data_IF_535884265223
#
_entry.id   IF_535884265223
#
_cell.length_a   1.000
_cell.length_b   1.000
_cell.length_c   1.000
_cell.angle_alpha   90.00
_cell.angle_beta   90.00
_cell.angle_gamma   90.00
#
_symmetry.space_group_name_H-M   'P 1'
#
loop_
_entity.id
_entity.type
_entity.pdbx_description
1 polymer ?
#
# COMPACT_ATOMS: atom_id res chain seq x y z
N UNK A 1 26.51 -11.05 9.99
CA UNK A 1 25.70 -11.84 8.73
C UNK A 1 24.61 -10.93 8.63
N UNK A 2 24.02 -10.16 8.01
CA UNK A 2 22.69 -9.82 7.68
C UNK A 2 21.87 -10.38 7.12
N UNK A 3 21.19 -10.97 7.31
CA UNK A 3 20.09 -12.10 6.49
C UNK A 3 18.98 -10.96 5.82
N UNK A 4 19.77 -10.91 4.20
CA UNK A 4 18.81 -10.05 3.57
C UNK A 4 17.82 -11.62 3.04
N UNK A 5 16.73 -11.72 3.69
CA UNK A 5 16.05 -12.21 3.03
C UNK A 5 14.74 -11.35 2.71
N UNK A 6 14.27 -11.55 1.43
CA UNK A 6 13.62 -10.98 0.66
C UNK A 6 12.43 -10.19 1.77
N UNK A 7 12.04 -9.32 1.27
CA UNK A 7 11.47 -8.35 1.61
C UNK A 7 8.92 -9.38 1.00
N UNK A 8 8.96 -10.44 1.33
CA UNK A 8 7.26 -11.02 1.14
C UNK A 8 6.74 -9.15 1.79
N UNK A 9 6.16 -8.71 0.84
CA UNK A 9 5.16 -7.77 0.52
C UNK A 9 3.89 -8.25 1.32
N UNK A 10 3.53 -9.49 1.38
CA UNK A 10 2.20 -10.26 1.66
C UNK A 10 2.25 -10.96 2.70
N UNK A 11 1.36 -11.42 3.79
CA UNK A 11 1.28 -11.98 4.92
C UNK A 11 2.15 -13.57 4.49
N UNK A 12 2.54 -14.25 5.31
CA UNK A 12 2.55 -15.84 5.17
C UNK A 12 2.01 -16.19 4.98
N UNK A 13 0.44 -16.22 5.70
CA UNK A 13 -0.68 -16.75 5.66
C UNK A 13 -1.61 -16.69 4.37
N UNK A 14 -1.33 -15.74 3.61
CA UNK A 14 -2.56 -15.39 2.93
C UNK A 14 -2.57 -16.93 1.73
N UNK A 15 -1.39 -17.39 1.33
CA UNK A 15 -1.39 -18.19 0.30
C UNK A 15 -2.20 -19.52 1.00
N UNK A 16 -1.96 -20.15 1.96
CA UNK A 16 -2.53 -21.35 2.26
C UNK A 16 -4.46 -20.75 2.67
N UNK A 17 -4.48 -19.31 3.07
CA UNK A 17 -6.13 -19.22 2.91
C UNK A 17 -6.71 -18.81 1.62
N UNK A 18 -5.46 -18.40 0.62
CA UNK A 18 -6.38 -18.95 -0.77
C UNK A 18 -6.59 -19.87 -1.44
N UNK A 19 -5.69 -20.79 -0.61
CA UNK A 19 -5.94 -22.28 -0.93
C UNK A 19 -7.22 -23.15 -0.66
N UNK A 20 -8.01 -22.71 0.70
CA UNK A 20 -9.04 -23.12 0.82
C UNK A 20 -10.10 -22.45 0.62
N UNK A 21 -10.18 -21.21 -0.07
CA UNK A 21 -10.95 -20.05 -0.74
C UNK A 21 -11.06 -20.47 -1.91
N UNK A 22 -10.34 -20.06 -3.31
CA UNK A 22 -10.30 -20.41 -4.42
C UNK A 22 -11.16 -20.96 -4.77
N UNK A 23 -11.43 -22.28 -4.28
CA UNK A 23 -12.18 -23.72 -5.05
C UNK A 23 -13.69 -23.16 -4.69
N UNK A 24 -13.92 -21.65 -4.07
CA UNK A 24 -15.50 -21.76 -3.88
C UNK A 24 -15.68 -20.29 -4.47
N UNK A 25 -14.40 -19.34 -5.47
CA UNK A 25 -14.69 -18.44 -5.84
C UNK A 25 -15.17 -18.59 -7.58
N UNK A 26 -15.61 -17.48 -7.83
CA UNK A 26 -15.81 -16.99 -8.99
C UNK A 26 -14.70 -16.30 -9.57
N UNK A 27 -13.44 -16.61 -10.58
CA UNK A 27 -12.72 -15.92 -10.94
C UNK A 27 -12.68 -15.35 -12.28
N UNK A 28 -12.53 -13.75 -12.62
CA UNK A 28 -12.34 -12.80 -13.36
C UNK A 28 -10.88 -12.06 -13.67
N UNK A 29 -10.93 -11.70 -14.93
CA UNK A 29 -9.07 -11.08 -15.29
C UNK A 29 -9.96 -10.05 -15.68
N UNK A 30 -9.23 -9.16 -14.99
CA UNK A 30 -9.52 -7.48 -14.80
C UNK A 30 -8.05 -6.90 -15.83
N UNK A 31 -8.47 -5.63 -16.48
CA UNK A 31 -7.32 -4.71 -17.05
C UNK A 31 -6.90 -4.36 -16.02
N UNK A 32 -5.68 -3.23 -16.47
CA UNK A 32 -5.11 -2.16 -15.74
C UNK A 32 -5.89 -1.13 -15.16
N UNK A 33 -5.83 -0.58 -14.01
CA UNK A 33 -7.16 0.93 -14.07
C UNK A 33 -8.81 0.23 -13.32
N UNK A 34 -9.30 -0.94 -13.44
CA UNK A 34 -10.41 -1.20 -12.49
C UNK A 34 -10.16 -1.43 -11.31
N UNK A 35 -11.54 -0.92 -10.60
CA UNK A 35 -11.52 -0.43 -9.74
C UNK A 35 -12.65 -2.20 -9.05
N UNK A 36 -12.07 -2.35 -7.54
CA UNK A 36 -12.81 -2.97 -6.88
C UNK A 36 -13.47 -2.50 -5.37
N UNK A 37 -14.44 -2.41 -5.15
CA UNK A 37 -15.16 -1.33 -4.07
C UNK A 37 -15.14 -3.06 -2.63
N UNK A 38 -14.67 -2.90 -1.64
CA UNK A 38 -14.54 -3.60 -0.44
C UNK A 38 -16.05 -3.66 -0.14
N UNK A 39 -17.01 -3.09 -1.10
CA UNK A 39 -18.32 -3.03 -0.38
C UNK A 39 -19.27 -2.96 -1.82
N UNK A 40 -20.34 -3.98 -2.57
CA UNK A 40 -21.24 -3.14 -3.52
C UNK A 40 -22.43 -3.98 -3.16
N UNK A 41 -23.38 -2.67 -3.15
CA UNK A 41 -24.60 -3.04 -2.99
C UNK A 41 -25.46 -3.24 -1.55
N UNK A 42 -24.29 -2.89 -1.20
CA UNK A 42 -24.55 -3.11 0.78
C UNK A 42 -23.73 -4.43 1.48
N UNK A 43 -23.31 -5.63 0.67
CA UNK A 43 -22.76 -6.18 0.87
C UNK A 43 -20.94 -6.44 0.97
N UNK A 44 -20.56 -7.19 1.77
CA UNK A 44 -19.20 -6.82 1.97
C UNK A 44 -18.26 -7.66 1.15
N UNK A 45 -17.48 -7.57 0.48
CA UNK A 45 -16.57 -8.48 -0.58
C UNK A 45 -15.24 -8.72 -0.05
N UNK A 46 -14.98 -9.97 -0.70
CA UNK A 46 -13.51 -10.21 -0.38
C UNK A 46 -13.03 -10.85 -1.67
N UNK A 47 -11.10 -10.08 -2.25
CA UNK A 47 -10.65 -10.45 -3.00
C UNK A 47 -9.22 -11.17 -2.61
N UNK A 48 -9.18 -12.19 -3.74
CA UNK A 48 -8.04 -12.90 -3.98
C UNK A 48 -7.34 -12.97 -5.23
N UNK A 49 -6.54 -11.76 -4.71
CA UNK A 49 -5.50 -11.80 -5.66
C UNK A 49 -4.59 -12.99 -6.35
N UNK A 50 -4.99 -13.42 -7.56
CA UNK A 50 -4.19 -15.19 -7.45
C UNK A 50 -3.11 -14.81 -8.62
N UNK A 51 -3.24 -13.67 -9.19
CA UNK A 51 -2.15 -13.29 -10.31
C UNK A 51 -1.94 -11.49 -10.47
N UNK A 52 -1.26 -10.63 -10.69
CA UNK A 52 -0.92 -9.22 -10.90
C UNK A 52 -0.95 -8.58 -9.77
N UNK A 53 -0.68 -7.71 -9.90
CA UNK A 53 -1.29 -6.23 -8.78
C UNK A 53 -1.72 -5.32 -8.67
N UNK A 54 -2.06 -5.20 -7.43
CA UNK A 54 -3.11 -4.20 -7.28
C UNK A 54 -2.89 -3.09 -6.12
N UNK A 55 -3.14 -1.58 -6.09
CA UNK A 55 -3.24 -0.65 -5.38
C UNK A 55 -4.25 -0.34 -4.34
N UNK A 56 -3.82 0.57 -3.00
CA UNK A 56 -5.00 -0.04 -2.12
C UNK A 56 -5.22 1.81 -1.59
N UNK A 57 -6.45 1.65 -2.49
CA UNK A 57 -7.05 3.10 -2.27
C UNK A 57 -7.77 3.84 -0.69
N UNK A 58 -7.26 4.55 0.29
CA UNK A 58 -7.91 5.25 0.49
C UNK A 58 -9.32 6.12 0.24
N UNK A 59 -10.34 5.53 0.38
CA UNK A 59 -11.84 6.17 0.00
C UNK A 59 -12.24 7.70 0.56
N UNK A 60 -12.06 8.26 0.91
CA UNK A 60 -11.79 9.60 2.58
C UNK A 60 -11.33 10.47 1.51
N UNK A 61 -9.86 10.11 0.82
CA UNK A 61 -9.42 11.44 -0.03
C UNK A 61 -8.42 10.67 -1.03
N UNK A 62 -8.83 9.41 -1.67
CA UNK A 62 -8.45 8.87 -3.21
C UNK A 62 -7.00 8.77 -2.68
N UNK A 63 -6.32 8.59 -1.35
CA UNK A 63 -5.02 8.91 -0.95
C UNK A 63 -4.44 7.19 -1.38
N UNK A 64 -3.37 6.72 -2.26
CA UNK A 64 -3.01 5.77 -2.52
C UNK A 64 -2.10 5.46 -1.56
N UNK A 65 -2.52 4.06 -0.86
CA UNK A 65 -1.72 3.74 0.73
C UNK A 65 -0.75 2.55 0.69
N UNK A 66 -0.64 2.04 -0.76
CA UNK A 66 0.19 0.52 -0.74
C UNK A 66 -0.13 0.03 -1.78
N UNK A 67 0.89 -0.63 -2.22
CA UNK A 67 0.60 -1.99 -3.82
C UNK A 67 0.84 -3.75 -2.93
N UNK A 68 -0.22 -4.61 -3.79
CA UNK A 68 0.23 -5.33 -2.89
C UNK A 68 0.48 -6.52 -4.23
N UNK A 69 1.10 -7.33 -4.64
CA UNK A 69 1.16 -8.58 -5.31
C UNK A 69 0.62 -9.59 -5.54
N UNK A 70 0.08 -10.69 -6.07
CA UNK A 70 -0.13 -12.10 -5.71
C UNK A 70 1.23 -12.64 -5.11
N UNK A 71 0.72 -14.10 -4.33
CA UNK A 71 -0.42 -14.20 -3.51
C UNK A 71 -1.17 -13.17 -2.23
N UNK A 72 -2.23 -12.06 -2.97
CA UNK A 72 -2.98 -11.44 -1.46
C UNK A 72 -4.42 -11.55 -1.20
N UNK A 73 -4.61 -11.06 -0.27
CA UNK A 73 -5.74 -11.11 -0.16
C UNK A 73 -6.54 -10.40 0.67
N UNK A 74 -7.58 -9.50 0.26
CA UNK A 74 -8.24 -8.58 0.65
C UNK A 74 -9.68 -8.55 1.02
N UNK A 75 -10.25 -7.61 2.14
CA UNK A 75 -12.34 -7.29 2.37
C UNK A 75 -12.20 -8.87 3.54
N UNK A 76 -10.87 -9.08 4.21
CA UNK A 76 -11.54 -9.68 5.78
C UNK A 76 -11.63 -9.26 6.38
N UNK A 77 -11.08 -7.90 6.81
CA UNK A 77 -11.82 -7.02 8.19
C UNK A 77 -13.04 -6.55 8.30
N UNK A 78 -13.74 -7.12 7.17
CA UNK A 78 -15.10 -6.94 7.09
C UNK A 78 -15.88 -8.25 7.09
N UNK A 79 -15.15 -9.23 7.83
CA UNK A 79 -15.81 -10.21 8.41
C UNK A 79 -16.65 -9.94 9.69
N UNK A 80 -16.80 -8.84 10.20
CA UNK A 80 -17.68 -8.36 11.47
C UNK A 80 -18.12 -7.38 10.78
N UNK A 81 -18.85 -6.90 11.83
CA UNK A 81 -18.98 -5.58 12.01
C UNK A 81 -18.77 -4.18 11.97
N UNK A 82 -17.12 -4.61 11.65
CA UNK A 82 -15.97 -3.21 11.84
C UNK A 82 -16.05 -2.47 10.09
N UNK A 83 -16.09 -1.95 9.48
CA UNK A 83 -16.65 -1.59 8.20
C UNK A 83 -15.44 -1.12 7.90
N UNK A 84 -14.66 -1.52 6.56
CA UNK A 84 -13.65 -0.87 5.89
C UNK A 84 -14.14 -0.55 4.60
N UNK A 85 -14.04 0.63 4.05
CA UNK A 85 -14.20 1.04 2.99
C UNK A 85 -13.25 1.76 1.57
N UNK A 86 -12.49 1.75 2.59
CA UNK A 86 -10.95 1.36 1.24
C UNK A 86 -11.48 0.62 -0.18
N UNK A 87 -10.86 0.88 -0.95
CA UNK A 87 -11.16 -0.23 -2.76
C UNK A 87 -9.60 -0.18 -3.23
N UNK A 88 -9.85 -1.23 -3.95
CA UNK A 88 -8.78 -1.91 -4.84
C UNK A 88 -8.41 -0.91 -6.33
N UNK A 89 -7.37 -0.62 -6.56
CA UNK A 89 -7.30 -0.06 -8.18
C UNK A 89 -6.61 -1.44 -8.97
N UNK A 90 -6.69 -2.04 -10.02
CA UNK A 90 -5.63 -2.65 -10.53
C UNK A 90 -4.83 -1.91 -11.41
N UNK A 91 -3.48 -2.57 -11.25
CA UNK A 91 -2.16 -1.72 -11.51
C UNK A 91 -1.43 -2.55 -12.64
N UNK A 92 -1.60 -3.99 -13.07
CA UNK A 92 -1.23 -4.89 -13.94
C UNK A 92 -2.63 -5.60 -13.95
N UNK A 93 -2.62 -6.10 -15.36
CA UNK A 93 -3.34 -7.14 -15.77
C UNK A 93 -3.90 -8.24 -14.54
N UNK A 94 -4.52 -8.94 -13.71
CA UNK A 94 -4.54 -9.43 -12.53
C UNK A 94 -5.62 -10.47 -13.08
N UNK A 95 -5.61 -11.81 -12.26
CA UNK A 95 -6.57 -12.49 -12.18
C UNK A 95 -7.03 -12.99 -10.70
N UNK A 96 -8.48 -13.03 -10.82
CA UNK A 96 -8.64 -12.04 -9.18
C UNK A 96 -10.12 -12.93 -9.11
N UNK A 97 -10.09 -13.82 -7.75
CA UNK A 97 -10.90 -14.52 -7.50
C UNK A 97 -12.04 -13.61 -6.48
N UNK A 98 -13.81 -13.62 -6.07
CA UNK A 98 -14.19 -12.98 -5.75
C UNK A 98 -15.19 -13.91 -4.36
N UNK A 99 -15.21 -13.85 -3.48
CA UNK A 99 -16.37 -14.30 -2.51
C UNK A 99 -17.00 -12.88 -1.91
N UNK A 100 -18.07 -13.46 -1.50
CA UNK A 100 -18.93 -12.62 -0.20
C UNK A 100 -18.19 -12.60 1.37
N UNK A 101 -17.97 -12.02 2.09
CA UNK A 101 -17.73 -12.09 3.47
C UNK A 101 -18.20 -13.03 4.37
N UNK A 102 -19.34 -12.67 3.99
CA UNK A 102 -20.39 -14.13 4.62
C UNK A 102 -20.07 -15.46 4.25
N UNK A 103 -19.85 -15.78 3.00
CA UNK A 103 -18.99 -17.25 2.28
C UNK A 103 -18.16 -17.25 2.54
N UNK A 104 -17.29 -16.31 3.07
CA UNK A 104 -15.71 -16.77 3.54
C UNK A 104 -16.22 -17.38 4.87
N UNK A 105 -16.90 -16.57 5.60
CA UNK A 105 -17.21 -16.86 7.43
C UNK A 105 -17.42 -18.27 7.14
N UNK A 106 -18.58 -18.52 7.08
CA UNK A 106 -19.34 -20.47 6.29
C UNK A 106 -17.60 -21.05 5.92
N UNK A 107 -17.15 -20.95 4.93
CA UNK A 107 -15.72 -21.64 4.71
C UNK A 107 -14.99 -22.03 6.22
N UNK A 108 -14.64 -20.31 6.58
CA UNK A 108 -13.74 -20.50 7.66
C UNK A 108 -13.91 -21.51 8.79
N UNK A 109 -15.54 -21.27 9.21
CA UNK A 109 -16.28 -21.92 10.02
C UNK A 109 -15.90 -23.68 9.74
N UNK A 110 -16.79 -23.95 8.75
CA UNK A 110 -16.91 -25.30 7.84
C UNK A 110 -15.07 -26.33 7.96
N UNK A 111 -14.23 -25.66 7.56
CA UNK A 111 -13.12 -25.66 7.68
C UNK A 111 -12.38 -25.78 8.73
N UNK A 112 -12.58 -24.97 10.05
CA UNK A 112 -12.10 -24.99 11.04
C UNK A 112 -10.40 -23.93 11.06
N UNK A 113 -10.49 -22.46 10.09
CA UNK A 113 -9.37 -21.78 9.61
C UNK A 113 -9.26 -21.07 10.33
N UNK A 114 -9.95 -20.90 11.91
CA UNK A 114 -9.98 -19.99 12.64
C UNK A 114 -8.52 -19.42 12.86
N UNK A 115 -7.65 -20.17 13.58
CA UNK A 115 -6.04 -20.09 13.73
C UNK A 115 -5.23 -19.41 12.92
N UNK A 116 -5.41 -20.17 11.46
CA UNK A 116 -5.01 -19.57 10.08
C UNK A 116 -5.55 -18.03 9.72
N UNK A 117 -7.14 -17.78 10.05
CA UNK A 117 -7.47 -16.39 10.15
C UNK A 117 -6.71 -15.14 10.44
N UNK A 118 -6.74 -15.64 12.37
CA UNK A 118 -6.06 -14.66 12.90
C UNK A 118 -4.68 -14.83 13.13
N UNK A 119 -3.90 -15.44 12.35
CA UNK A 119 -2.45 -15.23 12.37
C UNK A 119 -2.10 -14.16 11.25
N UNK A 120 -3.34 -14.73 10.37
CA UNK A 120 -3.61 -13.89 8.89
C UNK A 120 -3.49 -12.29 9.35
N UNK A 121 -4.51 -12.25 9.90
CA UNK A 121 -4.86 -10.77 10.64
C UNK A 121 -4.04 -10.29 11.87
N UNK A 122 -3.54 -10.66 12.78
CA UNK A 122 -2.26 -10.46 13.53
C UNK A 122 -1.37 -10.29 13.05
N UNK A 123 -0.57 -10.60 11.74
CA UNK A 123 0.06 -10.30 10.64
C UNK A 123 0.03 -9.22 10.13
N UNK A 124 -0.91 -8.71 9.39
CA UNK A 124 -1.31 -7.53 9.11
C UNK A 124 -1.66 -6.34 9.83
N UNK A 125 -2.33 -6.63 11.40
CA UNK A 125 -2.29 -5.42 12.26
C UNK A 125 -1.26 -5.35 12.81
N UNK A 126 -0.14 -6.52 12.50
CA UNK A 126 1.29 -5.91 13.05
C UNK A 126 1.75 -5.15 12.53
N UNK A 127 1.62 -5.36 11.20
CA UNK A 127 2.22 -4.51 9.89
C UNK A 127 1.78 -2.94 9.60
N UNK A 128 0.47 -2.92 10.22
CA UNK A 128 -0.68 -1.57 9.64
C UNK A 128 0.13 -0.87 11.18
N UNK A 129 0.31 -1.49 12.50
CA UNK A 129 0.88 -0.90 13.85
C UNK A 129 2.44 -0.67 13.93
N UNK A 130 3.39 -1.29 12.98
CA UNK A 130 4.53 -0.85 13.02
C UNK A 130 4.67 0.31 11.47
N UNK A 131 3.81 0.13 10.99
CA UNK A 131 4.11 0.98 9.54
C UNK A 131 2.94 2.85 10.35
N UNK A 132 1.94 2.69 11.13
CA UNK A 132 1.71 3.60 11.40
C UNK A 132 1.71 4.16 12.98
N UNK A 133 1.82 3.50 13.95
CA UNK A 133 2.35 3.26 15.32
C UNK A 133 4.12 4.00 15.73
N UNK A 134 4.90 4.02 14.92
CA UNK A 134 6.42 4.24 15.51
C UNK A 134 6.27 5.42 15.89
N UNK A 135 5.81 6.62 15.83
CA UNK A 135 6.11 8.15 15.98
C UNK A 135 4.97 9.21 15.69
N UNK A 136 3.23 8.24 15.61
CA UNK A 136 2.13 9.36 14.77
C UNK A 136 2.41 9.50 13.80
N UNK A 137 1.32 10.88 13.15
CA UNK A 137 1.71 11.01 11.84
C UNK A 137 2.46 11.61 11.80
N UNK A 138 3.32 10.93 10.37
CA UNK A 138 4.63 11.52 9.96
C UNK A 138 4.87 13.63 10.41
N UNK A 139 5.95 13.70 10.41
CA UNK A 139 5.87 15.14 10.33
C UNK A 139 6.21 16.06 8.49
N UNK A 140 6.11 16.86 8.34
CA UNK A 140 6.25 17.20 6.75
C UNK A 140 7.60 16.85 6.29
N UNK A 141 8.70 17.19 7.45
CA UNK A 141 9.77 16.65 6.85
C UNK A 141 9.79 15.76 6.50
N UNK A 142 9.57 14.22 7.46
CA UNK A 142 9.69 12.67 7.44
C UNK A 142 8.69 12.37 6.38
N UNK A 143 7.96 13.05 5.94
CA UNK A 143 7.12 12.67 4.47
C UNK A 143 8.05 13.04 3.00
N UNK A 144 8.90 14.74 3.41
CA UNK A 144 9.09 14.81 2.14
C UNK A 144 10.35 14.30 2.13
N UNK A 145 11.02 13.71 3.23
CA UNK A 145 12.53 12.98 3.21
C UNK A 145 12.34 11.53 2.38
N UNK A 146 11.09 10.73 2.94
CA UNK A 146 10.56 9.60 2.87
C UNK A 146 10.38 9.59 0.62
N UNK A 147 10.09 10.82 0.29
CA UNK A 147 9.55 11.19 -1.03
C UNK A 147 10.46 11.29 -1.72
N UNK A 148 11.67 12.03 -0.96
CA UNK A 148 13.03 12.19 -1.55
C UNK A 148 13.46 10.78 -2.13
N UNK A 149 13.89 9.53 -1.02
CA UNK A 149 14.22 8.70 -1.43
C UNK A 149 13.67 7.93 -2.23
N UNK A 150 11.90 8.00 -2.19
CA UNK A 150 11.66 6.97 -3.31
C UNK A 150 11.67 7.67 -4.27
N UNK A 151 12.02 9.32 -4.81
CA UNK A 151 12.02 9.77 -5.99
C UNK A 151 13.58 9.41 -6.64
N UNK A 152 14.81 9.27 -5.52
CA UNK A 152 15.96 9.07 -5.71
C UNK A 152 15.93 7.23 -6.90
N UNK A 153 15.39 7.00 -6.01
CA UNK A 153 15.11 5.13 -6.51
C UNK A 153 14.44 5.14 -8.36
N UNK A 154 13.29 6.34 -8.44
CA UNK A 154 12.70 6.45 -9.83
C UNK A 154 14.13 5.83 -11.30
N UNK A 155 13.65 5.94 -12.15
CA UNK A 155 14.42 6.31 -13.26
C UNK A 155 14.90 7.17 -13.84
N UNK A 156 16.17 7.60 -13.88
CA UNK A 156 16.90 8.71 -14.38
C UNK A 156 15.79 9.93 -14.91
N UNK A 157 15.30 8.92 -16.68
CA UNK A 157 14.59 9.98 -17.15
C UNK A 157 13.01 10.31 -16.56
N UNK A 158 12.09 9.83 -15.99
CA UNK A 158 11.37 10.07 -15.13
C UNK A 158 11.64 11.30 -13.78
N UNK A 159 12.96 11.06 -12.92
CA UNK A 159 13.17 11.76 -11.91
C UNK A 159 13.73 13.33 -12.95
N UNK A 160 14.16 13.58 -13.57
CA UNK A 160 14.94 14.48 -14.47
C UNK A 160 13.32 15.32 -15.39
N UNK A 161 12.38 14.65 -14.98
CA UNK A 161 10.83 14.68 -16.18
C UNK A 161 10.32 15.90 -14.94
N UNK A 162 10.31 15.57 -13.83
CA UNK A 162 9.30 15.94 -12.81
C UNK A 162 10.34 16.73 -11.78
N UNK A 163 9.92 18.10 -10.97
CA UNK A 163 9.97 18.65 -10.21
C UNK A 163 9.94 17.84 -8.50
N UNK A 164 10.81 17.96 -7.73
CA UNK A 164 10.94 17.34 -6.54
C UNK A 164 9.45 17.90 -5.57
N UNK A 165 9.80 19.30 -5.75
CA UNK A 165 7.91 19.66 -5.33
C UNK A 165 6.65 18.94 -5.60
N UNK A 166 6.43 19.00 -7.09
CA UNK A 166 5.38 18.46 -7.56
C UNK A 166 5.32 16.82 -7.31
N UNK A 167 6.40 15.90 -7.82
CA UNK A 167 6.55 14.54 -6.78
C UNK A 167 5.77 14.73 -5.75
N UNK A 168 6.97 15.34 -4.56
CA UNK A 168 6.52 15.03 -3.06
C UNK A 168 4.71 15.25 -3.08
N UNK A 169 4.16 16.63 -3.82
CA UNK A 169 2.87 17.29 -3.36
C UNK A 169 1.96 16.40 -4.15
N UNK A 170 2.04 15.41 -4.58
CA UNK A 170 1.10 14.66 -5.66
C UNK A 170 1.37 13.70 -4.78
N UNK A 171 2.14 13.21 -4.19
CA UNK A 171 1.94 11.50 -2.86
C UNK A 171 1.66 12.02 -1.66
N UNK A 172 1.81 13.62 -1.14
CA UNK A 172 1.26 13.96 -0.43
C UNK A 172 0.08 15.01 -0.14
N UNK A 173 -0.34 15.24 1.61
CA UNK A 173 -1.26 16.48 1.71
C UNK A 173 -0.88 17.91 2.01
N UNK A 174 0.73 17.56 1.96
CA UNK A 174 1.70 18.94 2.45
C UNK A 174 1.25 20.11 1.11
N UNK A 175 1.35 21.26 1.59
CA UNK A 175 1.14 22.63 0.68
C UNK A 175 2.59 23.26 0.46
N UNK A 176 2.27 23.64 -0.79
CA UNK A 176 3.41 23.92 -1.66
C UNK A 176 4.99 23.77 -1.51
N UNK A 177 3.83 25.52 -0.21
CA UNK A 177 5.07 26.72 0.36
C UNK A 177 5.72 25.41 1.47
N UNK A 178 4.78 24.60 2.51
CA UNK A 178 5.22 23.56 2.85
C UNK A 178 6.84 22.93 2.37
N UNK A 179 6.76 22.62 1.55
CA UNK A 179 7.49 21.66 0.80
C UNK A 179 8.69 22.41 0.08
N UNK A 180 8.27 23.25 -0.34
CA UNK A 180 9.39 24.42 -1.17
C UNK A 180 10.46 24.90 -0.08
N UNK A 181 9.56 24.92 1.16
CA UNK A 181 10.35 25.67 2.58
C UNK A 181 11.42 24.70 3.01
N UNK A 182 10.63 23.86 3.14
CA UNK A 182 11.44 22.36 3.51
C UNK A 182 12.54 21.86 2.33
N UNK A 183 12.43 22.00 1.07
CA UNK A 183 13.38 21.60 0.27
C UNK A 183 14.72 22.44 0.07
N UNK A 184 14.72 23.99 -0.04
CA UNK A 184 14.71 25.34 0.44
C UNK A 184 15.83 25.10 1.34
N UNK A 185 15.74 24.75 2.99
CA UNK A 185 16.37 24.37 3.60
C UNK A 185 17.04 23.12 3.53
N UNK A 186 16.69 22.09 2.81
CA UNK A 186 18.08 20.53 2.49
C UNK A 186 18.49 20.93 1.99
N UNK A 187 18.21 21.96 0.79
CA UNK A 187 19.33 22.10 -0.30
C UNK A 187 20.51 23.07 0.11
N UNK A 188 19.56 24.08 1.02
CA UNK A 188 21.08 25.03 1.83
C UNK A 188 21.80 24.50 2.84
N UNK A 189 21.57 23.23 3.65
CA UNK A 189 22.31 22.56 4.44
C UNK A 189 23.26 21.48 3.55
N UNK A 190 23.33 21.19 2.30
CA UNK A 190 23.87 20.69 1.72
C UNK A 190 23.40 18.86 1.38
N UNK A 191 22.46 18.57 2.27
CA UNK A 191 21.85 17.33 2.25
C UNK A 191 21.41 17.30 1.06
N UNK A 192 21.08 18.11 0.04
CA UNK A 192 20.53 17.32 -1.44
C UNK A 192 20.85 18.32 -2.46
N UNK A 193 21.41 17.66 -3.62
CA UNK A 193 21.58 18.81 -4.80
C UNK A 193 20.04 18.77 -5.95
N UNK A 194 19.97 19.87 -6.35
CA UNK A 194 18.96 20.32 -6.97
C UNK A 194 19.37 21.66 -7.75
N UNK A 195 18.95 20.91 -9.56
CA UNK A 195 19.31 21.81 -10.47
C UNK A 195 17.84 22.18 -11.19
N UNK A 196 17.19 23.03 -11.39
CA UNK A 196 16.06 23.60 -12.14
C UNK A 196 14.98 23.08 -11.68
N UNK A 197 14.67 22.36 -9.74
CA UNK A 197 13.93 22.35 -8.87
C UNK A 197 13.89 20.77 -8.94
N UNK A 198 14.80 20.28 -9.80
CA UNK A 198 14.95 18.37 -9.52
C UNK A 198 15.90 18.26 -9.50
N UNK A 199 15.69 16.42 -8.60
CA UNK A 199 16.19 16.10 -7.42
C UNK A 199 17.45 15.58 -8.21
N UNK A 200 19.02 16.12 -8.31
CA UNK A 200 20.46 15.64 -8.91
C UNK A 200 21.16 14.22 -7.89
N UNK A 201 20.82 14.72 -6.25
CA UNK A 201 21.56 13.74 -5.78
C UNK A 201 20.91 13.95 -4.47
N UNK A 202 21.11 12.82 -3.51
CA UNK A 202 20.81 13.15 -1.74
C UNK A 202 22.31 12.38 -1.27
N UNK A 203 23.01 13.29 -0.17
CA UNK A 203 23.75 13.39 0.47
C UNK A 203 23.95 12.86 1.60
N UNK A 204 23.20 13.63 2.50
CA UNK A 204 23.13 12.52 3.50
C UNK A 204 21.49 13.56 4.60
N UNK A 205 20.73 12.67 4.42
CA UNK A 205 19.60 13.19 4.90
C UNK A 205 19.65 13.02 6.60
N UNK A 206 19.06 14.45 7.15
CA UNK A 206 19.07 14.14 8.44
C UNK A 206 18.42 13.00 9.24
N UNK A 207 18.51 12.34 10.43
CA UNK A 207 17.34 11.36 10.50
C UNK A 207 16.54 12.24 11.63
N UNK A 208 16.34 13.01 12.06
CA UNK A 208 15.11 13.88 12.78
C UNK A 208 15.56 15.59 11.89
N UNK A 209 14.76 16.54 11.74
CA UNK A 209 14.82 18.09 11.70
C UNK A 209 13.97 18.63 12.68
#
# INVERSE_FOLDING_TARGET
MSSDKPSHRGSPYAQELISHLQPHCATHKTDPGEQLDLQVHGQSMCYLILDGTVAIYRRSDDMMLSTARSPALFGLANLTDIYFNDYLRTVTPCLIGVLTTDRVAEIIKEKALWGLLSNHLMFVYTRLYHNVMPKGAPTAYEMIRQQLVLLMQEDDSYRRSVTAERYIRDKTHLSRSGVMRLLADLKTGGFIEMEEGRLIKINKLPARY
#
